data_IF_031698101583
#
_entry.id   IF_031698101583
#
_cell.length_a   1.000
_cell.length_b   1.000
_cell.length_c   1.000
_cell.angle_alpha   90.00
_cell.angle_beta   90.00
_cell.angle_gamma   90.00
#
_symmetry.space_group_name_H-M   'P 1'
#
loop_
_entity.id
_entity.type
_entity.pdbx_description
1 polymer ?
#
# COMPACT_ATOMS: atom_id res chain seq x y z
N UNK A 1 24.27 -80.43 52.36
CA UNK A 1 24.00 -79.58 52.73
C UNK A 1 24.54 -78.38 52.05
N UNK A 2 23.05 -77.53 51.27
CA UNK A 2 23.20 -76.16 50.18
C UNK A 2 22.55 -75.47 50.44
N UNK A 3 23.12 -74.75 50.79
CA UNK A 3 22.21 -73.19 51.48
C UNK A 3 22.20 -72.03 50.43
N UNK A 4 20.55 -71.79 50.26
CA UNK A 4 20.18 -71.00 49.52
C UNK A 4 20.31 -69.46 50.04
N UNK A 5 20.58 -68.71 48.64
CA UNK A 5 20.99 -67.50 49.64
C UNK A 5 20.03 -66.61 48.22
N UNK A 6 19.24 -66.03 49.08
CA UNK A 6 18.41 -64.96 48.31
C UNK A 6 18.67 -63.66 48.51
N UNK A 7 19.36 -62.73 47.04
CA UNK A 7 19.50 -61.35 47.13
C UNK A 7 18.10 -60.75 47.19
N UNK A 8 17.86 -59.87 47.34
CA UNK A 8 16.75 -58.44 47.67
C UNK A 8 16.99 -57.69 46.64
N UNK A 9 16.69 -57.33 45.73
CA UNK A 9 16.57 -56.09 44.54
C UNK A 9 15.83 -54.79 44.90
N UNK A 10 16.12 -53.92 45.83
CA UNK A 10 16.10 -52.44 46.22
C UNK A 10 15.35 -51.78 44.85
N UNK A 11 14.26 -51.22 44.27
CA UNK A 11 14.21 -50.22 43.17
C UNK A 11 13.79 -48.87 43.89
N UNK A 12 15.01 -48.43 42.95
CA UNK A 12 14.54 -46.76 43.12
C UNK A 12 13.03 -46.02 41.91
N UNK A 13 12.54 -45.40 42.57
CA UNK A 13 11.87 -44.89 41.83
C UNK A 13 12.33 -43.53 41.30
N UNK A 14 12.25 -43.16 40.11
CA UNK A 14 13.00 -41.53 39.71
C UNK A 14 11.77 -40.95 39.20
N UNK A 15 11.60 -39.37 40.20
CA UNK A 15 10.69 -38.46 40.17
C UNK A 15 10.18 -37.67 38.51
N UNK A 16 9.02 -37.86 38.22
CA UNK A 16 8.92 -37.69 36.38
C UNK A 16 8.00 -36.29 36.49
N UNK A 17 9.59 -35.25 36.35
CA UNK A 17 8.97 -33.87 36.34
C UNK A 17 8.25 -33.47 34.82
N UNK A 18 7.02 -33.39 34.86
CA UNK A 18 6.45 -33.09 34.10
C UNK A 18 6.52 -31.61 33.41
N UNK A 19 7.03 -31.20 32.48
CA UNK A 19 6.85 -29.41 31.75
C UNK A 19 5.69 -29.52 31.11
N UNK A 20 4.81 -28.54 31.55
CA UNK A 20 3.67 -28.29 30.91
C UNK A 20 3.97 -27.31 30.03
N UNK A 21 3.72 -27.30 28.88
CA UNK A 21 3.87 -26.85 27.56
C UNK A 21 2.66 -25.66 27.67
N UNK A 22 2.79 -24.18 27.89
CA UNK A 22 1.48 -23.70 27.22
C UNK A 22 1.73 -23.18 25.88
N UNK A 23 1.16 -24.17 25.51
CA UNK A 23 0.82 -23.92 23.56
C UNK A 23 -0.22 -22.33 23.58
N UNK A 24 0.12 -20.88 23.83
CA UNK A 24 -0.49 -19.68 23.45
C UNK A 24 -1.13 -20.01 21.99
N UNK A 25 -2.33 -20.36 22.21
CA UNK A 25 -3.17 -20.09 20.76
C UNK A 25 -2.93 -18.75 20.00
N UNK A 26 -2.07 -18.11 19.10
CA UNK A 26 -2.00 -17.43 18.24
C UNK A 26 -3.47 -16.69 18.14
N UNK A 27 -5.09 -16.37 18.69
CA UNK A 27 -5.80 -16.59 17.67
C UNK A 27 -5.48 -15.73 16.53
N UNK A 28 -5.76 -16.05 15.51
CA UNK A 28 -5.67 -15.30 14.09
C UNK A 28 -6.98 -14.36 14.33
N UNK A 29 -6.85 -13.23 14.70
CA UNK A 29 -7.86 -11.86 14.21
C UNK A 29 -8.07 -11.84 12.85
N UNK A 30 -9.62 -11.73 12.85
CA UNK A 30 -10.09 -11.85 11.72
C UNK A 30 -10.03 -10.29 11.06
N UNK A 31 -9.10 -10.57 9.61
CA UNK A 31 -8.82 -9.40 8.78
C UNK A 31 -9.91 -8.58 8.52
N UNK A 32 -10.20 -7.44 7.87
CA UNK A 32 -11.45 -6.54 7.21
C UNK A 32 -11.89 -7.49 6.10
N UNK A 33 -12.77 -7.38 5.59
CA UNK A 33 -13.59 -7.39 4.67
C UNK A 33 -13.63 -6.81 3.59
N UNK A 34 -12.25 -6.63 2.45
CA UNK A 34 -12.69 -6.17 1.76
C UNK A 34 -13.49 -6.22 0.18
N UNK A 35 -14.66 -7.23 0.29
CA UNK A 35 -15.37 -7.86 -1.04
C UNK A 35 -16.07 -6.92 -1.46
N UNK A 36 -16.84 -5.96 -0.76
CA UNK A 36 -17.72 -4.67 -1.62
C UNK A 36 -16.49 -3.59 -2.41
N UNK A 37 -15.48 -2.92 -1.88
CA UNK A 37 -14.88 -2.47 -2.60
C UNK A 37 -13.86 -3.16 -3.86
N UNK A 38 -13.47 -4.50 -3.83
CA UNK A 38 -12.69 -5.18 -4.32
C UNK A 38 -13.65 -5.66 -5.92
N UNK A 39 -15.15 -5.76 -5.71
CA UNK A 39 -16.39 -5.85 -6.60
C UNK A 39 -16.63 -4.40 -7.17
N UNK A 40 -16.30 -3.75 -6.83
CA UNK A 40 -16.48 -1.98 -7.49
C UNK A 40 -15.09 -1.86 -8.16
N UNK A 41 -13.91 -2.25 -7.44
CA UNK A 41 -12.76 -2.15 -8.31
C UNK A 41 -12.80 -3.11 -10.06
N UNK A 42 -13.34 -4.13 -9.63
CA UNK A 42 -12.95 -4.95 -10.56
C UNK A 42 -13.92 -4.64 -11.62
N UNK A 43 -15.12 -4.15 -11.47
CA UNK A 43 -16.61 -3.73 -12.27
C UNK A 43 -15.69 -2.26 -12.71
N UNK A 44 -15.67 -1.28 -11.94
CA UNK A 44 -15.34 -0.05 -13.07
C UNK A 44 -13.75 0.36 -13.34
N UNK A 45 -12.91 -0.17 -12.48
CA UNK A 45 -11.17 0.27 -12.97
C UNK A 45 -10.92 -1.09 -14.12
N UNK A 46 -10.06 -0.22 -15.42
CA UNK A 46 -9.70 -0.92 -16.14
C UNK A 46 -8.44 -0.58 -16.36
N UNK A 47 -7.74 -1.78 -15.98
CA UNK A 47 -6.11 -1.43 -16.30
C UNK A 47 -5.69 -1.31 -18.20
N UNK A 48 -4.61 -0.54 -17.97
CA UNK A 48 -4.08 -0.05 -19.25
C UNK A 48 -2.34 -0.08 -19.51
N UNK A 49 -2.12 0.05 -20.39
CA UNK A 49 -0.92 0.06 -20.81
C UNK A 49 -0.28 -1.21 -20.69
N UNK A 50 -0.37 -2.32 -20.48
CA UNK A 50 -0.25 -3.93 -19.91
C UNK A 50 -0.48 -3.73 -18.35
N UNK A 51 -1.17 -2.97 -17.58
CA UNK A 51 -1.37 -2.71 -16.40
C UNK A 51 -0.43 -1.42 -15.58
N UNK A 52 0.22 -0.83 -16.27
CA UNK A 52 0.78 0.28 -15.68
C UNK A 52 -0.38 1.24 -15.57
N UNK A 53 -1.46 1.78 -15.74
CA UNK A 53 -1.79 2.57 -15.62
C UNK A 53 -3.01 2.13 -15.44
N UNK A 54 -4.80 2.72 -15.11
CA UNK A 54 -5.71 2.12 -15.04
C UNK A 54 -6.66 3.64 -15.45
N UNK A 55 -7.52 3.49 -15.71
CA UNK A 55 -8.50 4.20 -15.84
C UNK A 55 -9.77 3.72 -15.24
N UNK A 56 -10.91 4.67 -14.77
CA UNK A 56 -11.96 4.19 -13.85
C UNK A 56 -13.22 4.99 -14.14
N UNK A 57 -14.09 3.80 -14.94
CA UNK A 57 -15.32 4.34 -14.96
C UNK A 57 -16.29 5.12 -13.74
N UNK A 58 -15.87 6.15 -13.38
CA UNK A 58 -17.00 7.41 -12.64
C UNK A 58 -18.00 7.60 -13.27
N UNK A 59 -18.29 7.34 -14.25
CA UNK A 59 -20.31 6.71 -14.08
C UNK A 59 -20.92 5.87 -13.99
N UNK A 60 -19.99 4.29 -13.85
CA UNK A 60 -20.36 3.69 -13.36
C UNK A 60 -20.50 3.85 -12.11
N UNK A 61 -18.99 3.88 -11.26
CA UNK A 61 -19.06 4.32 -10.09
C UNK A 61 -20.12 4.82 -9.06
N UNK A 62 -20.46 6.34 -9.86
CA UNK A 62 -21.51 6.66 -9.73
C UNK A 62 -23.36 6.15 -9.23
N UNK A 63 -23.47 5.24 -10.44
CA UNK A 63 -24.43 4.77 -10.19
C UNK A 63 -23.59 3.50 -9.07
N UNK A 64 -23.30 3.05 -9.19
CA UNK A 64 -23.34 2.01 -8.04
C UNK A 64 -22.70 2.64 -6.34
N UNK A 65 -23.05 4.16 -6.33
CA UNK A 65 -22.07 4.94 -5.18
C UNK A 65 -22.87 4.41 -3.76
N UNK A 66 -24.01 3.57 -3.38
CA UNK A 66 -24.84 3.45 -2.58
C UNK A 66 -23.59 2.20 -1.84
N UNK A 67 -23.21 1.22 -2.73
CA UNK A 67 -22.06 0.11 -2.19
C UNK A 67 -20.75 1.01 -1.73
N UNK A 68 -20.12 1.88 -2.55
CA UNK A 68 -18.74 2.60 -2.01
C UNK A 68 -19.20 3.21 -0.58
N UNK A 69 -20.36 4.05 -0.75
CA UNK A 69 -20.66 4.30 0.78
C UNK A 69 -21.17 3.53 1.42
N UNK A 70 -21.66 2.22 1.55
CA UNK A 70 -21.88 1.28 2.20
C UNK A 70 -20.11 0.56 2.72
N UNK A 71 -19.58 0.65 1.53
CA UNK A 71 -18.01 -0.02 2.04
C UNK A 71 -17.56 1.26 2.98
N UNK A 72 -17.27 2.36 2.96
CA UNK A 72 -16.76 3.33 3.26
C UNK A 72 -17.62 3.36 5.37
N UNK A 73 -19.08 3.17 4.93
CA UNK A 73 -19.80 3.21 6.66
C UNK A 73 -19.01 1.79 7.20
N UNK A 74 -18.83 0.56 6.40
CA UNK A 74 -18.51 -0.84 7.17
C UNK A 74 -17.06 -0.65 7.77
N UNK A 75 -16.33 0.52 7.35
CA UNK A 75 -14.51 0.93 7.54
C UNK A 75 -15.33 1.50 8.53
N UNK A 76 -16.26 2.41 8.79
CA UNK A 76 -16.18 3.77 10.48
C UNK A 76 -16.32 2.79 11.01
N UNK A 77 -16.54 1.43 11.01
CA UNK A 77 -16.90 0.94 12.40
C UNK A 77 -15.84 0.21 13.05
N UNK A 78 -15.26 -0.05 12.53
CA UNK A 78 -13.28 -0.43 12.73
C UNK A 78 -13.24 0.77 13.92
N UNK A 79 -12.89 0.11 15.18
CA UNK A 79 -12.30 0.87 16.54
C UNK A 79 -10.73 0.84 16.14
N UNK A 80 -10.31 1.56 17.25
CA UNK A 80 -9.05 2.27 17.18
C UNK A 80 -8.31 0.81 17.72
N UNK A 81 -8.93 0.31 18.50
CA UNK A 81 -8.27 -1.04 20.11
C UNK A 81 -8.71 -2.46 18.65
N UNK A 82 -9.48 -2.62 17.81
CA UNK A 82 -9.28 -3.56 16.85
C UNK A 82 -8.16 -3.41 15.67
N UNK A 83 -8.24 -2.07 15.20
CA UNK A 83 -7.31 -1.98 14.11
C UNK A 83 -6.09 -2.24 14.49
N UNK A 84 -5.28 -1.96 16.03
CA UNK A 84 -4.64 -2.39 16.55
C UNK A 84 -4.22 -3.62 16.88
N UNK A 85 -4.75 -4.55 16.97
CA UNK A 85 -4.92 -6.09 16.77
C UNK A 85 -4.69 -6.59 15.52
N UNK A 86 -4.32 -6.13 14.71
CA UNK A 86 -4.21 -6.76 13.06
C UNK A 86 -2.84 -6.94 12.87
N UNK A 87 -2.11 -7.63 12.27
CA UNK A 87 -1.36 -7.38 11.62
C UNK A 87 -0.60 -6.38 11.04
N UNK A 88 0.62 -5.57 10.79
CA UNK A 88 1.46 -4.42 9.88
C UNK A 88 0.74 -4.07 8.48
N UNK A 89 0.65 -5.62 8.17
CA UNK A 89 0.53 -5.68 6.88
C UNK A 89 -0.95 -5.24 6.51
N UNK A 90 -2.52 -5.85 7.39
CA UNK A 90 -3.37 -5.54 7.41
C UNK A 90 -3.94 -4.37 7.80
N UNK A 91 -3.34 -3.62 8.54
CA UNK A 91 -3.68 -2.17 8.84
C UNK A 91 -3.29 -1.30 7.55
N UNK A 92 -1.82 -1.56 7.03
CA UNK A 92 -1.52 -0.93 6.40
C UNK A 92 -2.44 -0.92 4.77
N UNK A 93 -2.40 -2.57 4.59
CA UNK A 93 -3.82 -2.38 3.45
C UNK A 93 -5.54 -2.24 3.38
N UNK A 94 -5.61 -1.93 4.58
CA UNK A 94 -6.68 -1.15 5.23
C UNK A 94 -7.17 0.00 4.97
N UNK A 95 -5.83 0.73 5.48
CA UNK A 95 -5.54 2.23 5.09
C UNK A 95 -5.07 2.50 3.75
N UNK A 96 -4.64 1.81 2.81
CA UNK A 96 -4.48 1.86 1.13
C UNK A 96 -6.12 1.87 0.72
N UNK A 97 -6.74 1.08 1.11
CA UNK A 97 -7.98 1.05 0.59
C UNK A 97 -9.10 1.75 0.83
N UNK A 98 -9.23 2.18 2.28
CA UNK A 98 -9.99 3.53 2.75
C UNK A 98 -9.45 5.10 2.08
N UNK A 99 -8.44 4.78 1.98
CA UNK A 99 -7.77 6.58 1.54
C UNK A 99 -8.08 6.11 -0.19
N UNK A 100 -8.09 5.02 -1.15
CA UNK A 100 -8.26 4.71 -2.24
C UNK A 100 -10.10 4.89 -2.51
N UNK A 101 -10.52 4.11 -1.80
CA UNK A 101 -12.01 4.24 -1.86
C UNK A 101 -12.76 6.06 -1.27
N UNK A 102 -12.07 6.43 -0.27
CA UNK A 102 -12.35 7.56 -0.15
C UNK A 102 -11.88 8.71 -1.44
N UNK A 103 -10.77 8.77 -1.63
CA UNK A 103 -10.28 9.42 -2.96
C UNK A 103 -11.52 9.35 -4.12
N UNK A 104 -12.37 8.18 -4.62
CA UNK A 104 -13.11 8.11 -5.43
C UNK A 104 -14.56 8.57 -5.09
N UNK A 105 -14.28 8.43 -3.44
CA UNK A 105 -16.12 9.19 -3.48
C UNK A 105 -16.40 11.22 -3.13
N UNK A 106 -14.69 11.19 -2.47
CA UNK A 106 -14.44 12.41 -3.20
C UNK A 106 -14.77 13.33 -4.91
N UNK A 107 -14.35 12.19 -5.66
CA UNK A 107 -14.21 12.66 -7.35
C UNK A 107 -15.98 12.76 -7.53
N UNK A 108 -16.42 11.62 -6.70
CA UNK A 108 -17.67 11.65 -7.30
C UNK A 108 -18.52 12.42 -6.40
N UNK A 109 -18.12 13.37 -5.60
CA UNK A 109 -19.13 14.43 -5.11
C UNK A 109 -19.23 15.59 -6.35
N UNK A 110 -18.37 15.79 -7.08
CA UNK A 110 -18.40 16.84 -7.95
C UNK A 110 -18.00 15.85 -9.69
N UNK A 111 -18.16 15.09 -9.89
CA UNK A 111 -18.67 14.63 -11.18
C UNK A 111 -19.85 14.56 -11.30
N UNK A 112 -19.88 14.90 -12.73
CA UNK A 112 -19.43 14.49 -13.91
C UNK A 112 -18.81 15.82 -14.32
N UNK A 113 -18.21 17.33 -13.95
CA UNK A 113 -17.87 18.13 -13.87
C UNK A 113 -16.58 18.98 -13.20
N UNK A 114 -15.98 17.85 -13.06
CA UNK A 114 -14.73 17.81 -12.38
C UNK A 114 -13.70 17.18 -13.45
N UNK A 115 -12.62 18.23 -14.03
CA UNK A 115 -11.10 17.54 -14.90
C UNK A 115 -10.36 17.11 -14.05
N UNK A 116 -10.10 17.38 -12.91
CA UNK A 116 -8.51 17.02 -12.12
C UNK A 116 -9.57 17.24 -10.70
N UNK A 117 -8.73 16.37 -9.81
CA UNK A 117 -9.35 16.14 -8.44
C UNK A 117 -9.02 17.54 -7.80
N UNK A 118 -7.55 18.20 -8.07
CA UNK A 118 -7.26 19.53 -7.39
C UNK A 118 -8.59 20.41 -8.14
N UNK A 119 -9.08 20.39 -8.31
CA UNK A 119 -10.31 21.26 -8.96
C UNK A 119 -11.77 21.18 -7.67
N UNK A 120 -11.66 20.09 -6.59
CA UNK A 120 -12.56 19.50 -5.51
C UNK A 120 -12.39 20.37 -4.73
N UNK A 121 -11.31 20.77 -4.29
CA UNK A 121 -11.05 21.94 -3.19
C UNK A 121 -11.71 23.73 -3.47
N UNK A 122 -11.92 24.34 -4.52
CA UNK A 122 -12.40 25.32 -4.73
C UNK A 122 -11.05 26.03 -4.53
N UNK A 123 -11.85 27.47 -4.37
CA UNK A 123 -10.39 28.55 -4.35
C UNK A 123 -9.83 28.73 -2.95
N UNK A 124 -10.35 27.90 -2.07
CA UNK A 124 -10.30 28.35 -0.43
C UNK A 124 -9.61 26.97 0.35
N UNK A 125 -9.20 25.75 -0.24
CA UNK A 125 -8.33 24.40 0.17
C UNK A 125 -7.65 23.53 -0.65
N UNK A 126 -7.22 22.91 -0.55
CA UNK A 126 -6.58 21.65 -0.83
C UNK A 126 -7.63 20.44 -0.29
N UNK A 127 -7.83 19.87 -1.67
CA UNK A 127 -9.12 18.57 -1.85
C UNK A 127 -8.43 17.47 -0.99
N UNK A 128 -7.76 17.23 -0.72
CA UNK A 128 -7.24 16.12 0.16
C UNK A 128 -6.95 16.87 1.56
N UNK A 129 -7.03 18.09 2.12
CA UNK A 129 -7.13 18.70 3.42
C UNK A 129 -8.78 18.60 4.27
N UNK A 130 -9.67 18.19 3.25
CA UNK A 130 -11.37 18.11 3.46
C UNK A 130 -11.63 16.91 4.36
N UNK A 131 -11.65 16.95 5.73
CA UNK A 131 -11.79 16.13 6.68
C UNK A 131 -13.89 15.71 6.36
N UNK A 132 -13.94 14.44 5.85
CA UNK A 132 -14.94 13.28 5.24
C UNK A 132 -14.71 12.08 5.50
N UNK A 133 -13.80 11.72 5.71
CA UNK A 133 -13.65 9.77 6.06
C UNK A 133 -13.92 9.99 7.44
N UNK A 134 -14.56 8.93 7.86
CA UNK A 134 -15.03 8.50 9.07
C UNK A 134 -14.08 7.45 9.18
N UNK A 135 -12.92 7.07 10.21
CA UNK A 135 -11.88 6.20 10.43
C UNK A 135 -11.55 5.78 12.09
N UNK A 136 -11.67 4.98 12.79
CA UNK A 136 -11.04 4.82 14.10
C UNK A 136 -11.14 6.34 14.53
N UNK A 137 -12.28 6.20 14.89
CA UNK A 137 -13.40 7.20 15.39
C UNK A 137 -13.14 8.46 15.75
N UNK A 138 -13.11 8.62 14.33
CA UNK A 138 -12.48 10.52 14.03
C UNK A 138 -12.96 10.41 12.64
N UNK A 139 -13.31 11.80 12.24
CA UNK A 139 -13.58 12.31 10.93
C UNK A 139 -12.04 12.63 10.50
N UNK A 140 -11.41 12.57 9.45
CA UNK A 140 -10.15 12.41 8.64
C UNK A 140 -10.45 13.01 7.38
N UNK A 141 -9.20 13.47 6.69
CA UNK A 141 -8.41 13.86 5.35
C UNK A 141 -7.98 12.85 4.87
N UNK A 142 -8.23 12.83 3.78
CA UNK A 142 -7.19 12.35 2.83
C UNK A 142 -5.59 12.44 3.15
N UNK A 143 -5.32 13.34 3.42
CA UNK A 143 -3.59 13.98 3.99
C UNK A 143 -3.42 13.08 5.35
N UNK A 144 -4.42 13.08 6.34
CA UNK A 144 -4.47 12.65 7.18
C UNK A 144 -4.13 11.11 7.15
N UNK A 145 -5.06 10.61 6.89
CA UNK A 145 -4.50 9.04 6.69
C UNK A 145 -3.27 8.90 5.57
N UNK A 146 -2.82 10.00 4.86
CA UNK A 146 -1.46 9.34 4.12
C UNK A 146 -0.30 10.02 5.21
N UNK A 147 -0.37 11.23 5.63
CA UNK A 147 0.35 11.52 6.10
C UNK A 147 1.37 10.99 7.34
N UNK A 148 -0.20 11.25 8.41
CA UNK A 148 -0.08 11.34 9.83
C UNK A 148 -0.36 8.91 10.13
N UNK A 149 -1.22 8.59 9.71
CA UNK A 149 -1.36 7.60 9.36
C UNK A 149 -0.64 6.31 8.85
N UNK A 150 -0.11 6.51 7.31
CA UNK A 150 0.72 5.51 6.53
C UNK A 150 2.09 5.93 6.97
N UNK A 151 2.25 7.18 6.71
CA UNK A 151 3.77 7.90 6.63
C UNK A 151 4.49 8.18 7.97
N UNK A 152 3.57 8.75 8.95
CA UNK A 152 4.14 10.00 10.02
C UNK A 152 4.09 8.91 10.99
N UNK A 153 3.01 7.68 11.04
CA UNK A 153 2.98 6.49 12.19
C UNK A 153 5.04 5.83 11.97
N UNK A 154 5.70 6.27 11.28
CA UNK A 154 6.99 5.50 11.14
C UNK A 154 6.42 3.52 11.47
N UNK A 155 5.16 3.13 11.48
CA UNK A 155 5.15 1.84 11.40
C UNK A 155 5.38 0.79 10.62
N UNK A 156 5.00 1.43 9.43
CA UNK A 156 5.47 0.57 8.15
C UNK A 156 6.89 1.05 7.28
N UNK A 157 7.01 2.28 7.72
CA UNK A 157 8.24 2.71 6.14
C UNK A 157 8.43 2.01 5.14
N UNK A 158 7.77 1.78 4.22
CA UNK A 158 7.69 0.99 3.30
C UNK A 158 7.31 2.49 2.36
N UNK A 159 8.14 3.15 1.14
CA UNK A 159 8.38 3.73 -0.16
C UNK A 159 7.56 3.59 -1.19
N UNK A 160 6.75 1.87 -1.81
CA UNK A 160 6.35 1.37 -2.44
C UNK A 160 4.80 1.82 -2.39
N UNK A 161 4.32 2.30 -0.68
CA UNK A 161 2.92 2.88 -0.64
C UNK A 161 2.74 3.75 -1.55
N UNK A 162 3.59 4.82 -2.03
CA UNK A 162 3.57 6.01 -2.87
C UNK A 162 2.98 5.61 -4.11
N UNK A 163 2.85 4.36 -4.79
CA UNK A 163 2.74 3.26 -5.79
C UNK A 163 1.19 2.49 -5.56
N UNK A 164 0.83 2.62 -4.72
CA UNK A 164 -0.53 2.27 -3.94
C UNK A 164 -1.85 3.00 -3.69
N UNK A 165 -1.46 4.23 -2.78
CA UNK A 165 -2.07 5.40 -2.82
C UNK A 165 -2.26 5.82 -4.26
N UNK A 166 -3.52 5.76 -4.86
CA UNK A 166 -4.37 6.77 -6.46
C UNK A 166 -5.17 7.93 -5.75
N UNK A 167 -4.29 8.84 -6.37
CA UNK A 167 -4.97 10.61 -6.38
C UNK A 167 -5.71 11.05 -7.55
N UNK A 168 -6.39 9.91 -8.09
CA UNK A 168 -7.70 9.84 -9.06
C UNK A 168 -6.74 10.92 -10.13
N UNK A 169 -5.62 10.86 -10.73
CA UNK A 169 -5.18 11.54 -12.28
C UNK A 169 -4.19 10.73 -12.52
N UNK A 170 -4.41 11.31 -13.97
CA UNK A 170 -3.46 10.32 -15.07
C UNK A 170 -2.01 10.04 -14.93
N UNK A 171 -1.42 10.91 -14.02
CA UNK A 171 0.09 11.14 -13.31
C UNK A 171 0.31 10.26 -12.28
N UNK A 172 -0.63 10.03 -11.83
CA UNK A 172 -0.62 8.77 -10.68
C UNK A 172 -0.59 7.75 -10.83
N UNK A 173 0.25 6.22 -9.99
CA UNK A 173 0.02 5.17 -10.25
C UNK A 173 -1.16 4.88 -10.13
N UNK A 174 -1.28 3.54 -11.69
CA UNK A 174 -2.35 2.67 -11.39
C UNK A 174 -3.28 2.76 -10.24
N UNK A 175 -4.72 3.00 -9.83
CA UNK A 175 -5.74 2.60 -9.20
C UNK A 175 -5.86 0.91 -9.52
N UNK A 176 -5.46 0.13 -8.27
CA UNK A 176 -5.40 -1.60 -8.87
C UNK A 176 -6.75 -1.67 -9.00
N UNK A 177 -7.34 -2.58 -9.58
CA UNK A 177 -8.38 -3.42 -10.08
C UNK A 177 -9.07 -4.47 -8.64
N UNK A 178 -8.20 -4.76 -7.93
CA UNK A 178 -8.29 -5.11 -7.10
C UNK A 178 -8.14 -4.87 -5.50
N UNK A 179 -8.80 -5.04 -4.33
CA UNK A 179 -8.53 -4.54 -2.92
C UNK A 179 -7.17 -4.87 -2.59
N UNK A 180 -6.19 -4.11 -1.38
CA UNK A 180 -5.26 -5.18 -0.83
C UNK A 180 -5.43 -5.53 0.16
N UNK A 181 -5.02 -6.32 0.55
CA UNK A 181 -4.97 -7.62 2.06
C UNK A 181 -3.68 -7.88 2.70
N UNK A 182 -3.95 -7.67 3.56
CA UNK A 182 -2.39 -7.89 4.41
C UNK A 182 -1.64 -9.39 4.11
N UNK A 183 -2.55 -10.06 3.69
CA UNK A 183 -2.23 -11.84 2.97
C UNK A 183 -0.94 -11.72 1.59
N UNK A 184 -1.65 -10.51 1.09
CA UNK A 184 -1.07 -10.16 -0.24
C UNK A 184 -0.66 -9.00 -0.35
N UNK A 185 -0.39 -8.18 0.69
CA UNK A 185 -0.08 -6.36 0.31
C UNK A 185 1.63 -6.59 0.06
N UNK A 186 2.70 -7.86 0.17
CA UNK A 186 4.13 -7.17 -0.17
C UNK A 186 4.27 -7.55 -1.16
N UNK A 187 3.51 -8.57 -2.42
CA UNK A 187 3.51 -9.29 -3.61
C UNK A 187 2.23 -7.66 -4.38
N UNK A 188 1.06 -7.42 -3.65
CA UNK A 188 0.76 -6.29 -4.39
C UNK A 188 1.56 -4.48 -4.44
N UNK A 189 1.85 -4.33 -3.99
CA UNK A 189 2.68 -3.36 -3.60
C UNK A 189 4.02 -3.22 -4.89
N UNK A 190 4.83 -5.16 -4.33
CA UNK A 190 6.07 -4.61 -5.27
C UNK A 190 5.58 -5.01 -7.04
N UNK A 191 4.26 -5.57 -7.43
CA UNK A 191 3.76 -5.14 -9.12
C UNK A 191 3.42 -3.78 -9.03
N UNK A 192 3.02 -2.88 -8.09
CA UNK A 192 2.05 -1.98 -8.41
C UNK A 192 3.67 -0.94 -8.44
N UNK A 193 4.54 -1.06 -7.92
CA UNK A 193 5.81 -0.62 -8.13
C UNK A 193 6.45 -0.59 -9.37
N UNK A 194 6.51 -2.47 -9.56
CA UNK A 194 7.25 -2.65 -10.76
C UNK A 194 6.18 -1.83 -12.32
N UNK A 195 5.41 -2.35 -11.72
CA UNK A 195 4.31 -1.57 -12.91
C UNK A 195 4.42 -0.26 -13.18
N UNK A 196 4.51 0.43 -12.00
CA UNK A 196 5.10 2.11 -12.23
C UNK A 196 6.12 2.32 -12.75
N UNK A 197 7.43 1.57 -12.43
CA UNK A 197 8.52 2.07 -12.90
C UNK A 197 8.71 1.81 -14.50
N UNK A 198 8.51 0.70 -14.85
CA UNK A 198 7.98 0.30 -16.54
C UNK A 198 7.20 0.93 -17.02
N UNK A 199 6.45 2.09 -16.77
CA UNK A 199 5.74 3.03 -17.89
C UNK A 199 6.82 4.09 -18.15
N UNK A 200 7.49 3.85 -19.24
CA UNK A 200 8.20 4.68 -20.24
C UNK A 200 8.01 6.12 -20.46
N UNK A 201 6.33 6.53 -20.11
CA UNK A 201 6.04 7.59 -20.45
C UNK A 201 6.16 8.44 -19.00
N UNK A 202 6.60 8.15 -18.18
CA UNK A 202 7.08 8.15 -16.64
C UNK A 202 8.17 8.39 -16.08
N UNK A 203 8.73 7.24 -16.97
CA UNK A 203 10.44 6.74 -16.06
C UNK A 203 10.79 6.11 -17.14
N UNK A 204 11.77 7.09 -17.74
CA UNK A 204 12.93 6.93 -19.30
C UNK A 204 14.47 7.55 -18.76
N UNK A 205 15.43 6.64 -19.23
CA UNK A 205 16.51 6.89 -19.37
C UNK A 205 16.47 7.24 -20.78
N UNK A 206 17.08 8.52 -20.60
CA UNK A 206 17.38 9.28 -22.22
C UNK A 206 18.97 9.88 -21.77
N UNK A 207 19.74 9.38 -22.71
CA UNK A 207 21.31 9.99 -22.42
C UNK A 207 22.13 9.24 -21.47
N UNK A 208 22.25 9.79 -20.56
CA UNK A 208 22.63 9.91 -19.36
C UNK A 208 21.92 10.51 -18.21
N UNK A 209 20.85 10.44 -18.36
CA UNK A 209 19.36 11.53 -17.71
C UNK A 209 18.25 10.46 -17.92
N UNK A 210 18.47 10.07 -16.83
CA UNK A 210 17.25 9.34 -15.97
C UNK A 210 15.74 10.42 -15.83
N UNK A 211 14.67 10.50 -16.50
CA UNK A 211 13.95 11.04 -16.29
C UNK A 211 12.50 10.08 -15.08
N UNK A 212 11.93 10.52 -14.47
CA UNK A 212 11.34 9.82 -13.33
C UNK A 212 10.19 10.44 -12.82
N UNK A 213 9.10 10.21 -12.74
CA UNK A 213 7.83 11.16 -11.80
C UNK A 213 8.21 11.96 -10.90
N UNK A 214 7.27 12.77 -10.44
CA UNK A 214 7.75 13.67 -9.97
C UNK A 214 7.24 13.26 -8.41
N UNK A 215 6.65 12.14 -7.85
CA UNK A 215 6.45 11.76 -7.11
C UNK A 215 7.99 11.67 -6.08
N UNK A 216 8.78 10.98 -6.92
CA UNK A 216 9.89 10.68 -6.29
C UNK A 216 10.77 12.23 -5.87
N UNK A 217 10.17 13.22 -5.97
CA UNK A 217 10.64 14.42 -5.73
C UNK A 217 9.76 14.89 -4.64
N UNK A 218 8.38 14.49 -4.64
CA UNK A 218 7.85 15.19 -3.62
C UNK A 218 7.75 14.61 -2.11
N UNK A 219 8.58 13.27 -2.44
CA UNK A 219 7.80 12.47 -1.44
C UNK A 219 9.51 11.61 -1.36
N UNK A 220 10.84 12.61 -1.69
CA UNK A 220 12.05 12.25 -1.65
C UNK A 220 12.72 11.66 -0.05
N UNK A 221 11.97 12.53 0.91
CA UNK A 221 12.53 11.56 2.01
C UNK A 221 12.12 10.55 2.38
N UNK A 222 11.26 9.43 1.67
CA UNK A 222 10.56 8.16 1.93
C UNK A 222 11.24 7.47 1.41
N UNK A 223 12.06 7.64 0.13
CA UNK A 223 13.09 7.10 -0.46
C UNK A 223 14.63 7.21 0.10
N UNK A 224 14.64 8.09 0.77
CA UNK A 224 15.73 8.17 1.78
C UNK A 224 16.04 7.47 2.89
N UNK A 225 15.09 6.58 2.63
CA UNK A 225 14.90 5.45 4.07
C UNK A 225 15.87 3.87 4.34
N UNK A 226 16.15 3.68 5.28
CA UNK A 226 17.07 1.93 4.82
C UNK A 226 15.76 0.87 4.59
N UNK A 227 14.90 1.10 3.66
CA UNK A 227 13.90 0.04 3.40
C UNK A 227 14.64 -1.21 2.48
N UNK A 228 14.63 -1.81 2.70
CA UNK A 228 15.43 -3.24 2.20
C UNK A 228 16.80 -3.17 1.54
N UNK A 229 17.40 -2.75 2.79
CA UNK A 229 18.96 -1.86 2.14
C UNK A 229 19.36 -0.68 1.46
N UNK A 230 18.10 0.19 0.90
CA UNK A 230 18.39 1.23 0.15
C UNK A 230 18.80 2.54 0.91
N UNK A 231 19.84 3.43 0.15
CA UNK A 231 19.74 4.37 1.59
C UNK A 231 19.18 5.53 0.88
N UNK A 232 18.77 5.89 -0.50
CA UNK A 232 18.59 6.91 -1.16
C UNK A 232 18.05 6.68 -2.43
N UNK A 233 17.22 7.92 -3.13
CA UNK A 233 16.51 7.36 -4.50
C UNK A 233 17.02 6.77 -5.50
N UNK A 234 18.65 6.92 -5.26
CA UNK A 234 19.44 6.00 -6.77
C UNK A 234 19.42 4.90 -6.11
N UNK A 235 19.78 4.17 -5.16
CA UNK A 235 19.56 3.13 -4.21
C UNK A 235 17.63 2.58 -4.41
N UNK A 236 16.88 3.12 -4.25
CA UNK A 236 15.55 2.54 -4.64
C UNK A 236 15.13 2.05 -5.94
N UNK A 237 15.55 3.06 -6.74
CA UNK A 237 15.51 2.96 -8.61
C UNK A 237 16.17 1.98 -9.10
N UNK A 238 17.79 1.66 -8.72
CA UNK A 238 18.42 0.69 -8.50
C UNK A 238 18.00 -0.33 -8.11
N UNK A 239 17.02 -0.52 -7.36
CA UNK A 239 16.38 -2.10 -6.80
C UNK A 239 15.41 -2.80 -8.09
N UNK A 240 15.07 -1.66 -8.46
CA UNK A 240 13.68 -1.79 -9.70
C UNK A 240 14.54 -1.35 -11.06
N UNK A 241 15.55 -1.32 -11.29
CA UNK A 241 16.90 -1.60 -12.42
C UNK A 241 15.86 -2.22 -13.62
N UNK A 242 15.71 -3.36 -13.53
CA UNK A 242 14.92 -4.34 -14.64
C UNK A 242 13.85 -3.59 -15.51
N UNK A 243 13.11 -3.08 -13.99
CA UNK A 243 11.39 -2.23 -14.31
C UNK A 243 11.85 -1.55 -14.88
N UNK A 244 13.13 -0.06 -14.93
CA UNK A 244 13.09 1.05 -15.56
C UNK A 244 14.13 0.38 -16.75
N UNK A 245 13.87 -0.72 -17.27
CA UNK A 245 14.92 -1.52 -18.54
C UNK A 245 16.17 -0.84 -18.58
N UNK A 246 16.88 -0.54 -17.43
CA UNK A 246 18.32 -0.66 -17.53
C UNK A 246 18.98 -1.49 -17.30
N UNK A 247 20.43 -1.32 -18.12
CA UNK A 247 21.21 -2.62 -17.85
C UNK A 247 22.08 -2.53 -16.49
N UNK A 248 23.02 -3.81 -16.79
CA UNK A 248 23.82 -4.04 -14.89
C UNK A 248 24.81 -2.67 -15.02
N UNK A 249 25.53 -2.44 -16.28
CA UNK A 249 26.07 -0.91 -16.43
C UNK A 249 25.62 0.59 -16.12
N UNK A 250 24.62 0.83 -16.96
CA UNK A 250 23.60 2.01 -16.09
C UNK A 250 22.96 1.65 -14.79
N UNK A 251 22.71 0.50 -14.19
CA UNK A 251 22.41 0.49 -12.87
C UNK A 251 23.83 0.50 -12.15
N UNK A 252 25.02 0.49 -11.97
CA UNK A 252 26.10 0.80 -11.08
C UNK A 252 26.47 2.40 -11.79
N UNK A 253 26.39 2.94 -12.64
CA UNK A 253 26.47 4.36 -12.86
C UNK A 253 25.38 5.32 -12.10
N UNK A 254 24.11 4.85 -12.10
CA UNK A 254 23.31 5.51 -11.41
C UNK A 254 23.51 5.62 -9.96
N UNK A 255 23.76 4.20 -9.53
CA UNK A 255 24.58 4.55 -7.72
C UNK A 255 25.81 5.29 -7.73
N UNK A 256 26.29 5.27 -8.49
CA UNK A 256 27.43 6.22 -8.61
C UNK A 256 27.02 7.58 -8.86
N UNK A 257 26.34 8.11 -9.15
CA UNK A 257 26.11 9.28 -9.58
C UNK A 257 25.68 9.52 -11.16
N UNK A 258 26.18 9.56 -11.55
CA UNK A 258 27.30 9.25 -12.67
C UNK A 258 25.71 9.28 -13.99
N UNK A 259 24.35 8.68 -13.76
CA UNK A 259 22.90 8.95 -14.25
C UNK A 259 21.73 10.25 -13.66
N UNK A 260 22.46 11.81 -14.29
CA UNK A 260 21.52 12.42 -13.71
C UNK A 260 20.22 11.90 -13.39
N UNK A 261 19.11 12.26 -11.92
CA UNK A 261 18.18 12.21 -12.18
C UNK A 261 17.18 13.54 -12.61
N UNK A 262 16.37 13.60 -13.27
CA UNK A 262 15.21 14.71 -13.31
C UNK A 262 13.32 14.12 -13.44
N UNK A 263 12.81 15.09 -13.48
CA UNK A 263 11.38 15.01 -13.13
C UNK A 263 10.61 14.98 -14.53
N UNK A 264 9.43 14.53 -14.60
CA UNK A 264 8.85 14.18 -16.04
C UNK A 264 7.79 15.95 -15.48
N UNK A 265 6.88 15.71 -16.47
CA UNK A 265 5.56 16.82 -16.10
C UNK A 265 4.42 15.73 -15.45
N UNK A 266 3.72 16.19 -14.72
CA UNK A 266 2.69 15.52 -13.71
C UNK A 266 0.77 15.68 -14.45
N UNK A 267 0.66 14.83 -15.16
CA UNK A 267 -1.11 15.36 -15.81
C UNK A 267 -1.80 14.81 -14.60
N UNK A 268 -2.27 15.88 -13.82
CA UNK A 268 -3.26 16.07 -13.31
C UNK A 268 -4.84 16.24 -13.53
N UNK A 269 -5.11 15.96 -14.85
CA UNK A 269 -6.16 15.42 -15.25
C UNK A 269 -6.57 14.49 -14.61
N UNK A 270 -8.18 14.32 -14.47
CA UNK A 270 -9.02 12.91 -13.91
C UNK A 270 -8.62 11.67 -14.97
N UNK A 271 -7.95 10.17 -13.97
CA UNK A 271 -8.18 9.27 -14.86
C UNK A 271 -9.27 8.49 -15.13
N UNK A 272 -10.40 9.09 -15.78
CA UNK A 272 -11.36 8.63 -16.10
C UNK A 272 -11.04 7.86 -17.74
N UNK A 273 -12.59 6.75 -17.73
CA UNK A 273 -12.58 6.27 -19.14
C UNK A 273 -13.77 7.11 -19.81
#
# INVERSE_FOLDING_TARGET
MSVSNFSAKTFFAQPVIATTILLASVAAHADFNHQSWDSLLNKHVTMTNGGKASVVNYAGMKADQSKLTSYLEATSKVSQSEFNRWSKNEQLAFLINVYNAGTVDLVLTKYPNVKSIKDIGGLFGSPWKQEFVSLLGKTRSLDDIEHNLIRGSKRYNDPRIHFAVNCASIGCPALQDDAFTGKRLDNQLEQATSKFLADSSRNSLKGDTLRVSPIFKWYKEDFATNWRGTKDLAGFLGRYSSSLGLSKAQTADLKQGKIKISYTDYNWNLNKK
#
